data_IF_342811829797
#
_entry.id   IF_342811829797
#
_cell.length_a   1.000
_cell.length_b   1.000
_cell.length_c   1.000
_cell.angle_alpha   90.00
_cell.angle_beta   90.00
_cell.angle_gamma   90.00
#
_symmetry.space_group_name_H-M   'P 1'
#
loop_
_entity.id
_entity.type
_entity.pdbx_description
1 polymer ?
#
# COMPACT_ATOMS: atom_id res chain seq x y z
N UNK A 1 -33.34 -7.64 -35.11
CA UNK A 1 -32.02 -6.77 -34.87
C UNK A 1 -32.09 -6.49 -34.02
N UNK A 2 -32.45 -7.09 -32.41
CA UNK A 2 -32.83 -6.41 -30.99
C UNK A 2 -32.04 -6.86 -30.03
N UNK A 3 -31.60 -7.73 -30.40
CA UNK A 3 -30.22 -8.61 -29.30
C UNK A 3 -28.96 -7.36 -28.90
N UNK A 4 -28.40 -7.20 -30.05
CA UNK A 4 -26.94 -5.92 -29.54
C UNK A 4 -27.27 -5.08 -29.22
N UNK A 5 -28.12 -4.22 -28.84
CA UNK A 5 -28.78 -2.87 -28.34
C UNK A 5 -29.05 -3.15 -26.97
N UNK A 6 -29.53 -4.40 -26.31
CA UNK A 6 -30.01 -4.59 -25.02
C UNK A 6 -28.43 -5.15 -24.29
N UNK A 7 -27.82 -5.80 -25.21
CA UNK A 7 -26.75 -6.25 -24.24
C UNK A 7 -25.52 -5.15 -24.38
N UNK A 8 -25.92 -3.85 -25.19
CA UNK A 8 -24.82 -2.94 -25.30
C UNK A 8 -25.19 -2.15 -24.51
N UNK A 9 -26.39 -1.77 -24.13
CA UNK A 9 -27.31 -0.93 -22.58
C UNK A 9 -26.63 -1.91 -21.25
N UNK A 10 -26.64 -2.96 -21.29
CA UNK A 10 -26.25 -3.50 -20.02
C UNK A 10 -24.95 -3.29 -19.56
N UNK A 11 -24.41 -3.58 -20.80
CA UNK A 11 -22.67 -3.61 -20.58
C UNK A 11 -22.11 -2.20 -20.00
N UNK A 12 -23.03 -1.21 -21.00
CA UNK A 12 -22.86 0.46 -20.37
C UNK A 12 -23.39 0.93 -18.89
N UNK A 13 -24.46 0.29 -18.24
CA UNK A 13 -24.79 0.13 -17.24
C UNK A 13 -24.04 -0.29 -16.05
N UNK A 14 -23.09 -1.75 -16.30
CA UNK A 14 -22.38 -1.95 -16.05
C UNK A 14 -21.08 -1.26 -15.77
N UNK A 15 -20.28 -0.68 -16.73
CA UNK A 15 -19.46 0.53 -16.56
C UNK A 15 -19.39 1.54 -15.78
N UNK A 16 -20.57 2.08 -15.94
CA UNK A 16 -21.31 2.77 -15.39
C UNK A 16 -21.27 2.45 -13.58
N UNK A 17 -21.95 2.17 -13.22
CA UNK A 17 -21.88 0.90 -11.70
C UNK A 17 -20.41 0.87 -11.34
N UNK A 18 -19.56 0.31 -11.48
CA UNK A 18 -18.01 -0.27 -11.59
C UNK A 18 -17.51 1.05 -11.30
N UNK A 19 -17.75 2.10 -11.89
CA UNK A 19 -17.00 3.56 -11.86
C UNK A 19 -17.32 4.47 -11.12
N UNK A 20 -18.64 4.47 -10.32
CA UNK A 20 -19.29 5.04 -9.24
C UNK A 20 -18.44 3.83 -8.31
N UNK A 21 -18.97 2.82 -8.31
CA UNK A 21 -18.16 2.18 -7.06
C UNK A 21 -16.62 2.02 -6.31
N UNK A 22 -15.42 2.59 -7.80
CA UNK A 22 -14.38 2.88 -7.49
C UNK A 22 -14.22 4.17 -7.02
N UNK A 23 -15.03 5.34 -8.00
CA UNK A 23 -14.86 6.12 -6.86
C UNK A 23 -15.95 6.78 -5.62
N UNK A 24 -16.77 6.10 -5.03
CA UNK A 24 -16.62 5.90 -3.58
C UNK A 24 -15.33 5.11 -2.78
N UNK A 25 -15.24 4.84 -2.98
CA UNK A 25 -13.22 3.67 -2.81
C UNK A 25 -12.26 4.95 -2.59
N UNK A 26 -12.64 5.66 -3.74
CA UNK A 26 -11.15 6.38 -3.70
C UNK A 26 -11.84 7.55 -3.09
N UNK A 27 -12.67 8.25 -2.53
CA UNK A 27 -13.09 9.10 -1.71
C UNK A 27 -12.97 8.46 -0.48
N UNK A 28 -13.63 7.72 0.38
CA UNK A 28 -13.35 6.94 1.19
C UNK A 28 -11.67 6.74 1.45
N UNK A 29 -10.94 6.17 0.38
CA UNK A 29 -9.45 6.24 0.69
C UNK A 29 -8.95 7.77 1.26
N UNK A 30 -8.95 8.39 0.43
CA UNK A 30 -9.38 9.91 0.56
C UNK A 30 -9.17 10.78 2.28
N UNK A 31 -10.43 10.18 2.65
CA UNK A 31 -10.90 10.66 3.61
C UNK A 31 -9.99 9.99 4.94
N UNK A 32 -9.63 8.87 4.45
CA UNK A 32 -9.05 8.11 5.74
C UNK A 32 -7.73 8.04 5.66
N UNK A 33 -7.09 8.62 4.04
CA UNK A 33 -5.34 8.76 4.35
C UNK A 33 -5.21 10.70 4.97
N UNK A 34 -5.88 11.68 4.43
CA UNK A 34 -5.87 13.00 5.01
C UNK A 34 -6.50 12.83 6.33
N UNK A 35 -7.77 12.51 7.11
CA UNK A 35 -8.11 12.57 7.85
C UNK A 35 -6.98 11.66 9.04
N UNK A 36 -6.02 10.48 8.89
CA UNK A 36 -5.06 10.60 9.55
C UNK A 36 -3.96 10.97 9.88
N UNK A 37 -4.00 12.20 9.45
CA UNK A 37 -2.85 13.05 9.43
C UNK A 37 -1.47 12.57 8.62
N UNK A 38 -1.57 10.95 7.60
CA UNK A 38 -0.52 10.96 7.07
C UNK A 38 0.31 11.88 6.17
N UNK A 39 -0.73 12.75 5.55
CA UNK A 39 -0.11 13.52 4.62
C UNK A 39 0.36 15.44 5.35
N UNK A 40 0.02 15.37 6.57
CA UNK A 40 0.74 16.27 7.40
C UNK A 40 1.68 16.76 7.56
N UNK A 41 2.08 17.57 6.60
CA UNK A 41 3.52 18.47 6.77
C UNK A 41 3.34 19.40 8.15
N UNK A 42 2.62 19.36 9.11
CA UNK A 42 2.77 20.07 10.61
C UNK A 42 1.68 21.00 10.63
N UNK A 43 0.84 21.23 11.67
CA UNK A 43 -0.10 21.75 12.55
C UNK A 43 -1.08 22.15 12.93
N UNK A 44 -2.32 21.45 11.68
CA UNK A 44 -3.89 21.92 12.38
C UNK A 44 -4.52 20.38 12.17
N UNK A 45 -4.04 19.42 11.78
CA UNK A 45 -5.34 18.43 11.85
C UNK A 45 -5.49 17.84 13.74
N UNK A 46 -6.55 17.48 13.83
CA UNK A 46 -7.27 17.42 14.66
C UNK A 46 -6.56 15.65 15.09
N UNK A 47 -5.67 15.28 15.63
CA UNK A 47 -4.70 14.23 15.03
C UNK A 47 -5.11 12.91 15.82
N UNK A 48 -6.11 12.13 15.52
CA UNK A 48 -5.98 10.70 16.17
C UNK A 48 -5.00 9.81 16.55
N UNK A 49 -4.08 10.03 15.44
CA UNK A 49 -2.75 9.50 15.18
C UNK A 49 -1.65 9.55 16.06
N UNK A 50 -1.54 10.35 16.91
CA UNK A 50 -0.53 10.73 17.42
C UNK A 50 0.39 10.03 17.74
N UNK A 51 0.86 8.51 18.68
CA UNK A 51 1.32 7.62 19.49
C UNK A 51 1.19 6.37 18.68
N UNK A 52 2.35 5.48 19.02
CA UNK A 52 2.34 3.98 18.54
C UNK A 52 0.63 3.29 18.84
N UNK A 53 0.42 3.55 20.10
CA UNK A 53 -0.53 2.79 20.72
C UNK A 53 -1.88 3.13 20.12
N UNK A 54 -2.32 4.66 19.65
CA UNK A 54 -3.38 4.93 18.91
C UNK A 54 -3.44 4.19 17.30
N UNK A 55 -2.21 4.36 16.68
CA UNK A 55 -1.46 3.78 15.22
C UNK A 55 -2.17 2.25 15.56
N UNK A 56 -1.20 1.48 16.02
CA UNK A 56 -1.78 -0.06 16.54
C UNK A 56 -3.29 -0.09 16.91
N UNK A 57 -3.66 0.57 17.60
CA UNK A 57 -5.69 0.14 17.96
C UNK A 57 -6.28 0.06 16.44
N UNK A 58 -5.59 1.37 15.81
CA UNK A 58 -6.69 1.84 14.65
C UNK A 58 -5.90 0.37 13.30
N UNK A 59 -5.08 0.30 13.02
CA UNK A 59 -4.50 -1.47 12.53
C UNK A 59 -5.38 -2.39 13.33
N UNK A 60 -5.86 -2.22 14.13
CA UNK A 60 -6.57 -3.88 14.46
C UNK A 60 -8.10 -3.20 14.43
N UNK A 61 -8.65 -2.59 14.59
CA UNK A 61 -9.85 -1.99 14.24
C UNK A 61 -10.42 -1.48 13.26
N UNK A 62 -9.75 -1.35 12.38
CA UNK A 62 -9.87 -0.95 10.91
C UNK A 62 -9.20 -2.10 9.77
N UNK A 63 -8.20 -3.13 10.85
CA UNK A 63 -8.13 -4.06 9.71
C UNK A 63 -9.24 -5.03 8.31
N UNK A 64 -10.30 -5.04 8.78
CA UNK A 64 -11.44 -5.28 7.49
C UNK A 64 -11.78 -3.92 6.50
N UNK A 65 -11.77 -2.83 7.01
CA UNK A 65 -11.41 -1.95 5.47
C UNK A 65 -10.20 -1.30 5.02
N UNK A 66 -9.04 -1.93 6.00
CA UNK A 66 -7.75 -1.42 5.21
C UNK A 66 -7.32 -2.77 4.02
N UNK A 67 -8.75 -3.92 4.71
CA UNK A 67 -8.28 -5.54 3.51
C UNK A 67 -9.29 -5.02 2.31
N UNK A 68 -10.21 -4.15 2.54
CA UNK A 68 -11.37 -3.68 1.55
C UNK A 68 -10.72 -2.93 0.18
N UNK A 69 -9.86 -1.79 1.04
CA UNK A 69 -9.20 -0.50 0.25
C UNK A 69 -8.02 -1.61 -0.74
N UNK A 70 -6.92 -2.70 -0.11
CA UNK A 70 -6.30 -3.20 -0.16
C UNK A 70 -7.05 -4.13 -1.87
N UNK A 71 -8.19 -4.56 -1.72
CA UNK A 71 -8.69 -5.38 -2.85
C UNK A 71 -9.72 -4.33 -3.55
N UNK A 72 -9.10 -3.18 -4.20
CA UNK A 72 -9.55 -2.30 -4.84
C UNK A 72 -9.04 -2.57 -6.00
N UNK A 73 -9.36 -1.54 -7.40
CA UNK A 73 -8.63 -2.10 -8.58
C UNK A 73 -7.96 -0.58 -9.10
N UNK A 74 -8.16 0.26 -8.15
CA UNK A 74 -7.48 1.92 -9.04
C UNK A 74 -6.55 1.87 -8.02
N UNK A 75 -5.15 2.12 -9.07
CA UNK A 75 -3.66 2.45 -8.87
C UNK A 75 -3.57 3.61 -7.31
N UNK A 76 -4.24 4.46 -7.48
CA UNK A 76 -3.92 5.73 -6.25
C UNK A 76 -4.68 5.13 -5.19
N UNK A 77 -5.27 4.77 -5.36
CA UNK A 77 -6.29 3.82 -3.71
C UNK A 77 -4.58 2.85 -3.50
N UNK A 78 -4.41 2.21 -3.99
CA UNK A 78 -3.02 1.61 -3.34
C UNK A 78 -1.97 2.03 -3.38
N UNK A 79 -2.04 3.15 -3.93
CA UNK A 79 -0.81 4.60 -3.67
C UNK A 79 -1.27 5.11 -2.45
N UNK A 80 -2.25 5.84 -2.08
CA UNK A 80 -2.80 6.38 -0.61
C UNK A 80 -2.67 5.33 0.28
N UNK A 81 -2.85 3.73 -0.02
CA UNK A 81 -2.96 2.91 0.97
C UNK A 81 -1.32 2.42 1.25
N UNK A 82 -0.11 3.14 0.46
CA UNK A 82 0.79 2.39 0.74
C UNK A 82 2.04 3.71 2.06
N UNK A 83 0.93 4.90 1.83
CA UNK A 83 2.10 5.68 1.79
C UNK A 83 0.97 6.01 3.56
N UNK A 84 -0.30 5.59 4.08
CA UNK A 84 -0.95 5.31 5.15
C UNK A 84 -0.24 3.72 5.86
N UNK A 85 0.18 2.77 5.47
CA UNK A 85 0.96 2.00 5.64
C UNK A 85 2.32 2.65 6.62
N UNK A 86 2.93 3.44 5.76
CA UNK A 86 4.40 3.92 5.67
C UNK A 86 4.17 5.07 6.95
N UNK A 87 3.26 5.50 7.47
CA UNK A 87 2.61 6.34 8.61
C UNK A 87 2.54 6.13 9.61
N UNK A 88 1.96 4.60 9.22
CA UNK A 88 1.70 3.71 10.71
C UNK A 88 2.76 2.48 11.13
N UNK A 89 3.41 2.29 10.46
CA UNK A 89 4.58 1.91 10.86
C UNK A 89 5.05 1.81 12.22
N UNK A 90 4.95 2.96 12.81
CA UNK A 90 5.25 2.51 14.99
C UNK A 90 4.51 2.07 15.53
N UNK A 91 3.25 1.86 15.27
CA UNK A 91 2.07 1.09 15.73
C UNK A 91 2.17 0.15 16.12
N UNK A 92 2.80 -0.82 14.55
CA UNK A 92 2.82 -2.35 14.60
C UNK A 92 4.13 -2.29 13.02
N UNK A 93 5.20 -1.98 13.51
CA UNK A 93 6.15 -2.39 12.23
C UNK A 93 5.88 -3.73 11.41
N UNK A 94 5.79 -4.85 12.07
CA UNK A 94 5.49 -6.27 11.63
C UNK A 94 4.61 -6.76 11.13
N UNK A 95 2.94 -6.27 11.41
CA UNK A 95 1.96 -6.00 10.43
C UNK A 95 1.63 -5.62 9.78
N UNK A 96 2.12 -4.17 9.41
CA UNK A 96 2.48 -3.38 8.67
C UNK A 96 3.19 -3.43 7.29
N UNK A 97 4.61 -4.21 7.77
CA UNK A 97 5.41 -4.79 6.60
C UNK A 97 4.25 -6.24 6.01
N UNK A 98 3.68 -6.84 6.72
CA UNK A 98 3.10 -7.93 6.42
C UNK A 98 1.69 -8.10 5.44
N UNK A 99 1.00 -6.42 5.96
CA UNK A 99 -0.02 -5.75 5.56
C UNK A 99 0.85 -5.02 4.14
N UNK A 100 1.64 -4.60 3.62
CA UNK A 100 2.13 -4.13 2.65
C UNK A 100 2.74 -5.00 1.57
N UNK A 101 3.37 -6.35 2.07
CA UNK A 101 4.22 -7.29 1.14
C UNK A 101 2.79 -7.51 0.56
N UNK A 102 1.76 -8.39 1.27
CA UNK A 102 0.43 -8.96 0.88
C UNK A 102 -0.48 -7.99 -0.48
N UNK A 103 -0.05 -6.65 0.09
CA UNK A 103 -0.74 -5.95 -1.27
C UNK A 103 -0.07 -5.27 -2.41
N UNK A 104 1.17 -5.59 -2.18
CA UNK A 104 2.53 -5.54 -3.31
C UNK A 104 2.20 -6.25 -4.26
N UNK A 105 2.53 -7.98 -3.58
CA UNK A 105 2.37 -8.88 -4.48
C UNK A 105 1.30 -9.81 -4.75
N UNK A 106 0.38 -8.90 -4.54
CA UNK A 106 -1.12 -9.34 -4.51
C UNK A 106 -2.52 -8.35 -5.26
N UNK A 107 -3.23 -7.66 -4.90
CA UNK A 107 -3.54 -6.80 -5.84
C UNK A 107 -3.43 -5.59 -6.46
N UNK A 108 -2.32 -4.79 -5.81
CA UNK A 108 -1.37 -3.61 -6.63
C UNK A 108 -0.35 -4.12 -7.77
N UNK A 109 0.10 -5.89 -7.49
CA UNK A 109 0.96 -6.43 -8.79
C UNK A 109 -0.32 -6.15 -10.28
N UNK A 110 -0.91 -7.06 -9.34
CA UNK A 110 -2.04 -7.44 -10.36
C UNK A 110 -2.77 -6.37 -11.38
N UNK A 111 -3.08 -4.70 -10.45
CA UNK A 111 -3.57 -3.63 -11.26
C UNK A 111 -2.20 -2.21 -11.62
N UNK A 112 -1.04 -3.35 -11.92
CA UNK A 112 0.52 -2.38 -12.25
C UNK A 112 0.79 -1.53 -11.72
N UNK A 113 0.57 -1.25 -10.12
CA UNK A 113 1.27 -0.02 -9.36
C UNK A 113 2.81 -0.37 -9.18
N UNK A 114 3.67 -1.41 -9.33
CA UNK A 114 5.23 -1.30 -9.52
C UNK A 114 5.53 -0.99 -10.45
N UNK A 115 4.49 -0.67 -11.78
CA UNK A 115 4.86 0.28 -13.17
C UNK A 115 4.87 1.80 -12.66
N UNK A 116 4.30 2.42 -11.87
CA UNK A 116 3.55 3.92 -11.43
C UNK A 116 4.76 4.79 -10.72
N UNK A 117 5.01 5.57 -11.62
CA UNK A 117 6.30 6.57 -10.88
C UNK A 117 6.50 7.19 -9.93
N UNK A 118 5.82 6.98 -9.28
CA UNK A 118 5.17 7.25 -7.85
C UNK A 118 5.59 5.69 -6.59
N UNK A 119 5.74 4.66 -6.92
CA UNK A 119 5.55 3.51 -6.43
C UNK A 119 6.72 3.49 -5.92
N UNK A 120 8.05 3.14 -6.66
CA UNK A 120 9.43 2.97 -6.43
C UNK A 120 9.67 3.99 -5.19
N UNK A 121 9.61 5.06 -5.17
CA UNK A 121 9.83 6.32 -4.27
C UNK A 121 9.64 5.79 -2.77
N UNK A 122 8.36 5.80 -2.51
CA UNK A 122 7.68 5.07 -1.14
C UNK A 122 8.11 4.08 -1.08
N UNK A 123 7.93 3.02 -1.53
CA UNK A 123 8.67 1.53 -1.19
C UNK A 123 10.32 1.65 -1.31
N UNK A 124 11.12 2.36 -1.68
CA UNK A 124 12.62 2.19 -1.05
C UNK A 124 12.45 3.66 -0.34
N UNK A 125 11.87 3.94 0.53
CA UNK A 125 11.92 5.01 1.45
C UNK A 125 11.27 4.13 2.95
N UNK A 126 10.47 3.20 2.44
CA UNK A 126 9.57 2.48 3.42
C UNK A 126 10.95 1.26 3.76
N UNK A 127 11.37 0.53 2.85
CA UNK A 127 12.25 -0.36 3.19
C UNK A 127 13.86 0.56 3.97
N UNK A 128 14.30 1.16 3.38
CA UNK A 128 15.20 2.11 4.31
C UNK A 128 15.06 2.33 5.68
N UNK A 129 13.65 2.72 6.01
CA UNK A 129 12.97 2.75 7.51
C UNK A 129 13.23 2.13 7.91
N UNK A 130 12.33 0.51 7.56
CA UNK A 130 12.82 -0.65 7.98
C UNK A 130 13.90 -1.17 8.62
N UNK A 131 14.99 -1.37 7.63
CA UNK A 131 16.32 -1.70 7.87
C UNK A 131 16.99 -0.83 8.71
N UNK A 132 16.68 0.59 8.63
CA UNK A 132 17.45 1.73 10.13
C UNK A 132 16.78 1.32 11.44
N UNK A 133 15.50 1.78 11.42
CA UNK A 133 14.46 1.79 12.78
C UNK A 133 13.88 0.47 13.14
N UNK A 134 13.53 -0.31 12.57
CA UNK A 134 12.66 -1.83 12.62
C UNK A 134 13.17 -3.11 11.94
N UNK A 135 14.89 -3.51 11.96
CA UNK A 135 15.32 -4.55 11.45
C UNK A 135 14.85 -6.07 11.85
N UNK A 136 14.75 -5.56 13.25
CA UNK A 136 14.89 -6.88 13.32
C UNK A 136 13.56 -7.90 13.70
N UNK A 137 12.46 -6.99 12.91
CA UNK A 137 11.36 -8.12 12.22
C UNK A 137 11.99 -8.89 11.01
N UNK A 138 13.11 -8.71 10.74
CA UNK A 138 13.98 -9.77 9.09
C UNK A 138 14.62 -10.81 10.11
N UNK A 139 14.53 -10.69 11.36
CA UNK A 139 15.21 -12.19 11.97
C UNK A 139 14.46 -13.30 11.65
N UNK A 140 13.26 -13.14 11.34
CA UNK A 140 12.19 -13.68 10.86
C UNK A 140 12.14 -14.12 9.24
N UNK A 141 12.77 -15.28 8.92
CA UNK A 141 12.93 -16.00 7.99
C UNK A 141 12.04 -15.97 6.78
N UNK A 142 10.70 -15.90 6.96
CA UNK A 142 9.74 -15.25 6.41
C UNK A 142 9.54 -13.66 5.78
N UNK A 143 9.88 -12.95 7.02
CA UNK A 143 9.50 -11.67 6.82
C UNK A 143 10.85 -11.24 5.56
N UNK A 144 11.94 -12.05 6.06
CA UNK A 144 13.11 -11.43 5.37
C UNK A 144 12.68 -12.17 3.90
N UNK A 145 12.15 -13.37 3.94
CA UNK A 145 11.90 -13.83 2.16
C UNK A 145 11.17 -13.13 1.68
N UNK A 146 9.99 -12.05 2.47
CA UNK A 146 8.77 -11.54 1.86
C UNK A 146 9.63 -9.71 1.49
N UNK A 147 10.82 -9.65 2.29
CA UNK A 147 11.32 -8.26 2.03
C UNK A 147 11.92 -8.41 0.20
N UNK A 148 13.05 -9.57 0.25
CA UNK A 148 13.26 -10.18 -1.17
C UNK A 148 12.51 -10.55 -2.17
N UNK A 149 11.41 -10.37 -2.03
CA UNK A 149 10.15 -10.45 -3.04
C UNK A 149 9.30 -9.46 -3.39
N UNK A 150 9.80 -8.31 -2.53
CA UNK A 150 9.07 -6.84 -2.55
C UNK A 150 10.43 -6.44 -3.65
N UNK A 151 11.58 -6.40 -3.09
CA UNK A 151 12.99 -5.53 -3.94
C UNK A 151 12.71 -6.13 -5.24
N UNK A 152 12.58 -7.86 -5.75
CA UNK A 152 12.55 -8.13 -6.66
C UNK A 152 11.34 -7.77 -7.94
N UNK A 153 10.08 -6.94 -7.28
CA UNK A 153 8.73 -6.98 -7.79
C UNK A 153 9.25 -5.48 -8.57
N UNK A 154 9.64 -4.78 -7.77
CA UNK A 154 10.58 -3.25 -7.91
C UNK A 154 11.97 -3.56 -8.82
N UNK A 155 12.74 -4.41 -8.99
CA UNK A 155 13.83 -4.71 -9.51
C UNK A 155 13.82 -5.22 -10.97
N UNK A 156 12.54 -5.88 -11.12
CA UNK A 156 12.26 -6.29 -12.14
C UNK A 156 11.60 -6.02 -13.39
N UNK A 157 11.12 -4.61 -12.70
CA UNK A 157 10.50 -3.72 -13.93
C UNK A 157 11.36 -1.81 -13.80
N UNK A 158 12.94 -2.61 -13.47
CA UNK A 158 14.10 -1.45 -13.92
C UNK A 158 14.20 -0.57 -13.10
N UNK A 159 13.44 -0.56 -11.40
CA UNK A 159 14.12 0.45 -10.67
C UNK A 159 15.30 0.28 -10.02
N UNK A 160 16.35 0.87 -10.36
CA UNK A 160 17.70 0.97 -10.09
C UNK A 160 18.14 0.69 -8.79
N UNK A 161 17.18 1.65 -7.55
CA UNK A 161 17.39 1.65 -6.24
C UNK A 161 17.02 0.92 -5.64
N UNK A 162 15.77 -0.30 -5.93
CA UNK A 162 15.89 -1.64 -5.95
C UNK A 162 16.64 -2.57 -5.64
N UNK A 163 17.24 -2.36 -6.95
CA UNK A 163 18.37 -3.36 -7.43
C UNK A 163 19.54 -3.33 -6.32
N UNK A 164 19.84 -2.09 -6.44
CA UNK A 164 20.78 -1.80 -4.91
C UNK A 164 20.96 -2.57 -3.86
N UNK A 165 19.55 -1.93 -3.25
CA UNK A 165 18.50 -2.70 -1.79
C UNK A 165 19.27 -4.17 -1.69
N UNK A 166 18.57 -4.85 -2.83
CA UNK A 166 18.56 -5.76 -3.07
C UNK A 166 20.02 -6.82 -2.76
N UNK A 167 20.72 -5.93 -3.50
CA UNK A 167 22.31 -6.33 -3.92
C UNK A 167 23.08 -6.06 -1.87
N UNK A 168 22.48 -4.68 -1.29
CA UNK A 168 22.94 -4.39 0.05
C UNK A 168 22.37 -5.47 1.03
N UNK A 169 21.23 -6.13 0.70
CA UNK A 169 20.75 -6.84 1.74
C UNK A 169 21.35 -7.38 2.75
N UNK A 170 21.89 -8.30 2.56
CA UNK A 170 22.74 -9.54 3.34
C UNK A 170 23.89 -8.45 4.34
N UNK A 171 24.23 -7.58 4.12
CA UNK A 171 25.46 -7.01 4.79
C UNK A 171 24.25 -5.77 5.28
N UNK A 172 23.24 -5.47 5.26
CA UNK A 172 22.61 -4.65 5.69
C UNK A 172 21.17 -5.37 7.26
N UNK A 173 21.48 -6.43 6.94
CA UNK A 173 20.69 -7.42 8.00
C UNK A 173 21.86 -8.41 8.54
N UNK A 174 22.82 -8.32 8.72
CA UNK A 174 24.03 -8.93 9.67
C UNK A 174 23.73 -7.90 11.10
#
# INVERSE_FOLDING_TARGET
MTGGTVEGAEREAAIATYKAAESVIGHLMNQLYFGSGAHADSREASVVLMSPDTMRRFLVNYRPMLALLAASHEPSTHHHLVELYEFLIPGDPASVFDSLHALLTGPAAREGYHHESLAAPVIVRMITRYIGDHRSIFEDDTRRSALVEVLRLFSDVGWSDALKLLYELPDLLR
#
